data_IF_658788270612
#
_entry.id   IF_658788270612
#
_cell.length_a   1.000
_cell.length_b   1.000
_cell.length_c   1.000
_cell.angle_alpha   90.00
_cell.angle_beta   90.00
_cell.angle_gamma   90.00
#
_symmetry.space_group_name_H-M   'P 1'
#
loop_
_entity.id
_entity.type
_entity.pdbx_description
1 polymer ?
#
# COMPACT_ATOMS: atom_id res chain seq x y z
N UNK A 1 15.99 -3.21 -8.09
CA UNK A 1 15.56 -2.68 -7.09
C UNK A 1 15.18 -0.72 -6.37
N UNK A 2 15.93 -0.34 -6.95
CA UNK A 2 16.44 1.34 -7.19
C UNK A 2 14.99 1.80 -7.21
N UNK A 3 14.63 1.96 -9.09
CA UNK A 3 13.39 2.60 -9.29
C UNK A 3 12.13 2.25 -8.57
N UNK A 4 12.11 0.88 -8.42
CA UNK A 4 11.10 0.97 -6.98
C UNK A 4 10.93 1.36 -5.74
N UNK A 5 11.83 1.30 -5.08
CA UNK A 5 11.95 2.10 -3.91
C UNK A 5 11.78 3.92 -3.90
N UNK A 6 12.09 4.30 -5.62
CA UNK A 6 12.14 5.71 -5.47
C UNK A 6 10.61 5.79 -6.23
N UNK A 7 9.84 5.11 -6.94
CA UNK A 7 8.45 5.26 -6.84
C UNK A 7 7.84 4.95 -5.52
N UNK A 8 7.96 4.38 -4.67
CA UNK A 8 7.32 4.12 -3.56
C UNK A 8 7.33 5.27 -2.55
N UNK A 9 8.63 5.53 -2.87
CA UNK A 9 9.22 7.00 -1.58
C UNK A 9 8.32 8.48 -2.39
N UNK A 10 7.56 8.45 -3.61
CA UNK A 10 7.28 9.53 -4.39
C UNK A 10 5.51 8.92 -4.35
N UNK A 11 4.85 8.28 -3.38
CA UNK A 11 3.66 7.44 -3.27
C UNK A 11 3.10 7.45 -4.69
N UNK A 12 4.04 6.93 -5.75
CA UNK A 12 3.55 6.15 -6.93
C UNK A 12 2.84 4.84 -6.39
N UNK A 13 1.76 4.65 -6.93
CA UNK A 13 1.06 3.03 -6.66
C UNK A 13 2.17 2.44 -7.96
N UNK A 14 2.97 1.30 -7.32
CA UNK A 14 2.96 0.56 -8.08
C UNK A 14 2.42 -1.12 -8.19
N UNK A 15 1.74 -1.01 -9.27
CA UNK A 15 1.16 -2.77 -9.61
C UNK A 15 2.22 -3.73 -10.03
N UNK A 16 1.21 -4.87 -10.49
CA UNK A 16 2.18 -6.08 -11.19
C UNK A 16 2.69 -5.71 -12.65
N UNK A 17 1.78 -4.90 -13.52
CA UNK A 17 1.89 -4.56 -14.75
C UNK A 17 2.92 -3.34 -15.14
N UNK A 18 2.90 -2.40 -13.95
CA UNK A 18 3.94 -1.24 -14.49
C UNK A 18 5.18 -1.92 -14.16
N UNK A 19 5.47 -3.17 -12.66
CA UNK A 19 6.88 -3.87 -12.48
C UNK A 19 7.23 -4.65 -13.85
N UNK A 20 5.91 -5.51 -14.26
CA UNK A 20 6.79 -6.00 -15.71
C UNK A 20 7.02 -5.02 -16.76
N UNK A 21 6.69 -4.26 -16.98
CA UNK A 21 6.91 -3.14 -17.86
C UNK A 21 8.15 -2.62 -17.84
N UNK A 22 8.24 -2.04 -16.72
CA UNK A 22 9.63 -1.63 -16.36
C UNK A 22 10.86 -2.72 -16.31
N UNK A 23 10.33 -3.80 -15.66
CA UNK A 23 11.94 -5.05 -16.08
C UNK A 23 11.59 -5.37 -17.40
N UNK A 24 10.87 -5.02 -18.50
CA UNK A 24 11.15 -5.07 -19.83
C UNK A 24 12.38 -3.90 -20.61
N UNK A 25 12.21 -2.86 -20.07
CA UNK A 25 12.78 -1.70 -20.61
C UNK A 25 14.13 -1.96 -20.26
N UNK A 26 14.18 -2.23 -18.93
CA UNK A 26 15.59 -2.88 -18.13
C UNK A 26 16.29 -3.74 -18.91
N UNK A 27 15.51 -5.19 -19.40
CA UNK A 27 15.88 -5.93 -20.49
C UNK A 27 16.84 -5.67 -21.49
N UNK A 28 15.61 -4.36 -22.05
CA UNK A 28 15.78 -4.18 -23.64
C UNK A 28 17.38 -3.03 -23.68
N UNK A 29 17.13 -2.21 -22.56
CA UNK A 29 18.75 -1.58 -21.74
C UNK A 29 20.22 -2.45 -21.76
N UNK A 30 20.07 -3.23 -21.11
CA UNK A 30 20.89 -4.58 -21.15
C UNK A 30 21.17 -5.55 -22.41
N UNK A 31 20.55 -5.66 -23.36
CA UNK A 31 20.07 -6.24 -24.43
C UNK A 31 19.47 -7.78 -23.54
N UNK A 32 18.79 -8.09 -23.42
CA UNK A 32 18.45 -9.26 -22.90
C UNK A 32 17.15 -9.13 -23.82
N UNK A 33 17.20 -9.75 -25.16
CA UNK A 33 15.67 -10.17 -25.97
C UNK A 33 15.13 -10.86 -25.80
N UNK A 34 15.68 -11.92 -25.22
CA UNK A 34 14.38 -13.32 -24.69
C UNK A 34 13.86 -13.07 -23.16
N UNK A 35 14.51 -11.73 -22.66
CA UNK A 35 13.89 -11.82 -21.11
C UNK A 35 12.41 -11.35 -21.48
N UNK A 36 11.59 -12.40 -20.82
CA UNK A 36 10.24 -12.05 -20.56
C UNK A 36 10.22 -11.84 -18.96
N UNK A 37 9.50 -10.75 -18.48
CA UNK A 37 8.79 -10.51 -17.72
C UNK A 37 7.39 -11.00 -17.58
N UNK A 38 6.93 -12.11 -17.54
CA UNK A 38 6.35 -13.54 -17.26
C UNK A 38 5.65 -13.37 -16.16
N UNK A 39 4.36 -13.67 -15.33
CA UNK A 39 4.01 -13.94 -14.43
C UNK A 39 4.45 -14.90 -13.70
N UNK A 40 5.26 -15.81 -14.60
CA UNK A 40 6.27 -16.53 -13.12
C UNK A 40 7.58 -16.04 -12.53
N UNK A 41 8.02 -14.93 -13.41
CA UNK A 41 9.12 -14.07 -13.31
C UNK A 41 8.35 -12.83 -12.26
N UNK A 42 7.19 -12.11 -12.56
CA UNK A 42 6.76 -11.43 -11.32
C UNK A 42 6.71 -11.72 -10.22
N UNK A 43 6.17 -12.99 -10.13
CA UNK A 43 5.47 -13.81 -8.61
C UNK A 43 7.33 -14.13 -8.05
N UNK A 44 7.69 -15.24 -8.44
CA UNK A 44 9.68 -15.08 -8.14
C UNK A 44 10.07 -13.77 -7.82
N UNK A 45 9.68 -12.54 -8.57
CA UNK A 45 10.57 -11.39 -7.96
C UNK A 45 9.87 -10.85 -6.74
N UNK A 46 8.60 -10.76 -6.51
CA UNK A 46 8.09 -10.27 -5.38
C UNK A 46 8.28 -11.60 -4.13
N UNK A 47 8.26 -12.04 -4.19
CA UNK A 47 8.27 -13.42 -3.59
C UNK A 47 9.82 -13.06 -3.18
N UNK A 48 11.04 -13.24 -3.42
CA UNK A 48 12.26 -12.42 -3.51
C UNK A 48 12.76 -11.13 -2.98
N UNK A 49 11.87 -10.49 -3.03
CA UNK A 49 11.78 -8.98 -2.47
C UNK A 49 11.08 -8.70 -1.53
N UNK A 50 9.86 -9.34 -1.25
CA UNK A 50 8.91 -9.64 -0.37
C UNK A 50 8.12 -8.17 -0.60
N UNK A 51 7.88 -7.85 -1.81
CA UNK A 51 6.75 -6.87 -2.59
C UNK A 51 5.90 -7.30 -2.36
N UNK A 52 4.49 -7.22 -1.69
CA UNK A 52 3.23 -6.91 -1.30
C UNK A 52 2.34 -6.01 -2.33
N UNK A 53 1.56 -5.91 -3.77
CA UNK A 53 0.70 -5.07 -3.72
C UNK A 53 -0.50 -5.67 -3.51
N UNK A 54 -0.56 -5.26 -1.79
CA UNK A 54 -1.75 -4.50 -0.78
C UNK A 54 -2.31 -3.22 -1.62
N UNK A 55 -3.25 -3.33 -1.65
CA UNK A 55 -4.39 -2.15 -1.97
C UNK A 55 -4.00 -1.03 -0.34
N UNK A 56 -3.07 -0.05 -0.75
CA UNK A 56 -3.03 1.00 0.83
C UNK A 56 -4.22 1.80 0.88
N UNK A 57 -5.01 0.63 1.23
CA UNK A 57 -6.05 1.17 2.24
C UNK A 57 -5.67 1.39 3.76
N UNK A 58 -5.55 2.19 4.33
CA UNK A 58 -5.03 3.00 5.59
C UNK A 58 -3.72 4.21 5.59
N UNK A 59 -4.15 5.50 6.49
CA UNK A 59 -3.25 6.09 6.24
C UNK A 59 -2.14 5.71 7.12
N UNK A 60 -1.64 4.57 7.23
CA UNK A 60 -0.87 3.90 8.66
C UNK A 60 0.55 4.83 8.27
N UNK A 61 0.76 5.41 7.00
CA UNK A 61 2.17 6.18 7.11
C UNK A 61 1.96 7.40 7.10
N UNK A 62 0.76 8.21 7.61
CA UNK A 62 1.05 9.37 7.98
C UNK A 62 1.36 10.00 9.06
N UNK A 63 1.67 9.20 10.13
CA UNK A 63 1.15 9.81 11.49
C UNK A 63 2.83 9.74 12.14
N UNK A 64 2.74 11.13 12.55
CA UNK A 64 3.56 11.56 13.23
C UNK A 64 3.40 10.70 14.58
N UNK A 65 5.15 9.71 15.32
CA UNK A 65 4.44 9.27 16.76
C UNK A 65 4.61 10.18 17.99
N UNK A 66 5.05 11.56 18.03
CA UNK A 66 4.81 12.56 18.94
C UNK A 66 2.66 12.85 18.78
N UNK A 67 2.32 13.14 17.84
CA UNK A 67 0.93 13.35 17.67
C UNK A 67 0.10 12.25 18.11
N UNK A 68 0.15 11.04 17.75
CA UNK A 68 -0.35 9.38 18.35
C UNK A 68 -0.06 10.07 20.13
N UNK A 69 0.68 9.94 20.47
CA UNK A 69 1.25 9.89 21.73
C UNK A 69 0.17 11.12 22.87
N UNK A 70 -0.22 12.24 21.71
CA UNK A 70 -0.52 13.84 22.15
C UNK A 70 -2.11 13.37 22.17
N UNK A 71 -2.32 12.89 21.49
CA UNK A 71 -4.06 12.19 20.66
C UNK A 71 -4.24 11.20 21.99
N UNK A 72 -3.28 9.71 22.38
CA UNK A 72 -3.53 9.06 23.26
C UNK A 72 -3.95 9.55 24.67
N UNK A 73 -3.16 10.82 25.19
CA UNK A 73 -3.51 11.36 26.31
C UNK A 73 -4.93 12.15 26.36
N UNK A 74 -5.25 12.72 25.03
CA UNK A 74 -6.45 13.48 25.17
C UNK A 74 -7.57 12.43 25.04
N UNK A 75 -7.81 11.11 24.13
CA UNK A 75 -8.30 10.20 24.07
C UNK A 75 -8.97 9.96 25.49
N UNK A 76 -7.99 9.42 26.25
CA UNK A 76 -8.25 9.12 27.74
C UNK A 76 -9.42 10.20 28.70
N UNK A 77 -8.83 11.53 28.24
CA UNK A 77 -9.95 12.58 28.76
C UNK A 77 -11.06 12.85 28.47
N UNK A 78 -11.48 12.02 27.34
CA UNK A 78 -12.90 12.59 26.64
C UNK A 78 -13.57 10.90 27.03
N UNK A 79 -13.16 9.61 26.88
CA UNK A 79 -13.41 8.08 27.51
C UNK A 79 -13.58 8.17 28.67
N UNK A 80 -13.55 9.45 29.70
CA UNK A 80 -13.53 9.47 31.06
C UNK A 80 -15.02 9.73 31.16
N UNK A 81 -15.70 8.91 32.26
CA UNK A 81 -17.39 9.05 32.40
C UNK A 81 -18.24 7.91 30.89
N UNK A 82 -17.56 7.55 30.45
CA UNK A 82 -18.03 6.55 29.76
C UNK A 82 -18.21 5.24 29.71
N UNK A 83 -19.02 4.20 30.51
CA UNK A 83 -18.73 2.48 30.39
C UNK A 83 -17.99 2.09 29.28
N UNK A 84 -17.25 0.56 29.17
CA UNK A 84 -16.35 0.12 28.40
C UNK A 84 -17.87 -0.36 26.87
N UNK A 85 -19.10 -0.63 27.22
CA UNK A 85 -20.24 -0.57 26.61
C UNK A 85 -20.50 0.20 25.31
N UNK A 86 -20.03 1.63 25.95
CA UNK A 86 -20.66 2.76 24.98
C UNK A 86 -19.67 3.31 24.27
N UNK A 87 -18.43 2.53 24.26
CA UNK A 87 -17.56 3.13 23.37
C UNK A 87 -17.45 1.83 22.16
N UNK A 88 -17.92 2.44 20.94
CA UNK A 88 -17.95 2.21 19.79
C UNK A 88 -16.61 2.61 18.70
N UNK A 89 -16.01 1.71 18.05
CA UNK A 89 -14.92 2.29 17.45
C UNK A 89 -15.59 2.24 15.47
N UNK A 90 -15.90 3.58 14.65
CA UNK A 90 -16.55 3.46 13.91
C UNK A 90 -14.89 3.88 12.61
N UNK A 91 -14.13 2.73 11.75
CA UNK A 91 -13.01 3.50 11.55
C UNK A 91 -12.94 3.50 9.93
N UNK A 92 -14.22 2.96 9.19
CA UNK A 92 -14.37 3.30 7.64
C UNK A 92 -15.89 3.05 7.77
N UNK A 93 -16.88 4.04 6.84
CA UNK A 93 -17.82 3.86 6.41
C UNK A 93 -17.78 4.49 4.67
N UNK A 94 -17.51 3.58 3.78
CA UNK A 94 -17.20 3.60 2.36
C UNK A 94 -18.76 4.03 1.93
N UNK A 95 -18.94 5.17 1.12
CA UNK A 95 -20.42 5.28 0.14
C UNK A 95 -19.93 4.97 -1.16
N UNK A 96 -20.04 3.52 -1.41
CA UNK A 96 -20.23 3.32 -3.16
C UNK A 96 -21.01 3.68 -3.70
N UNK A 97 -21.08 4.89 -4.53
CA UNK A 97 -22.33 5.67 -5.62
C UNK A 97 -21.71 4.78 -6.70
N UNK A 98 -21.96 4.07 -7.59
CA UNK A 98 -22.39 3.25 -8.71
C UNK A 98 -20.54 3.36 -8.93
N UNK A 99 -20.17 3.29 -8.20
CA UNK A 99 -18.30 2.14 -8.72
C UNK A 99 -18.54 1.08 -9.12
N UNK A 100 -17.52 1.40 -10.03
CA UNK A 100 -17.23 -0.17 -11.42
C UNK A 100 -16.62 -1.22 -10.19
N UNK A 101 -16.92 -2.09 -10.63
CA UNK A 101 -16.78 -3.61 -10.08
C UNK A 101 -14.70 -3.97 -10.25
N UNK A 102 -14.36 -3.86 -8.93
CA UNK A 102 -12.63 -3.43 -9.22
C UNK A 102 -12.11 -4.42 -9.54
N UNK A 103 -12.57 -5.89 -9.98
CA UNK A 103 -11.84 -6.78 -10.89
C UNK A 103 -12.95 -7.83 -11.34
N UNK A 104 -13.02 -8.40 -12.50
CA UNK A 104 -13.18 -9.88 -12.75
C UNK A 104 -11.94 -10.71 -12.38
#
# INVERSE_FOLDING_TARGET
MKWFRSARAKNIPVNGILLQEKAREVGESLGLETFKASNGWLEKFRTRHNISFKQICGEEKSVNPNEVTDWFRKLKSLLKGYDDRDIFNADETDLFYRVLPERT
#
